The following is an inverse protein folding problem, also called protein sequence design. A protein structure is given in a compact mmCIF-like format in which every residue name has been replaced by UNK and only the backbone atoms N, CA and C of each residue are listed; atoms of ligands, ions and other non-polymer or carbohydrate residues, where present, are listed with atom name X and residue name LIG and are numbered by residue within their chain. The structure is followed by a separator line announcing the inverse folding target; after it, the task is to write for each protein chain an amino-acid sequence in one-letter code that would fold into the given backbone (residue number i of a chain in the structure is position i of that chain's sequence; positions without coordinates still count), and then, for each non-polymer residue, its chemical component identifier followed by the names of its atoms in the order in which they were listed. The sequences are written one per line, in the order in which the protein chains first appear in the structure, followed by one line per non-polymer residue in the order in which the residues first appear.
data_IF_238684278091
#
_entry.id   IF_238684278091
#
_cell.length_a   1.000
_cell.length_b   1.000
_cell.length_c   1.000
_cell.angle_alpha   90.00
_cell.angle_beta   90.00
_cell.angle_gamma   90.00
#
_symmetry.space_group_name_H-M   'P 1'
#
loop_
_entity.id
_entity.type
_entity.pdbx_description
1 polymer ?
#
# COMPACT_ATOMS: atom_id res chain seq x y z
N UNK A 1 5.66 -2.46 10.04
CA UNK A 1 4.41 -2.85 10.93
C UNK A 1 3.81 -2.11 11.33
N UNK A 2 1.96 -2.53 10.88
CA UNK A 2 1.10 -1.84 11.46
C UNK A 2 0.30 -3.34 12.54
N UNK A 3 0.56 -2.90 13.95
CA UNK A 3 -0.41 -3.70 14.86
C UNK A 3 -1.47 -3.24 15.36
N UNK A 4 -2.57 -4.38 15.04
CA UNK A 4 -3.88 -3.84 15.39
C UNK A 4 -4.26 -5.40 16.21
N UNK A 5 -5.22 -5.16 17.85
CA UNK A 5 -5.66 -6.14 18.05
C UNK A 5 -7.15 -5.84 17.74
N UNK A 6 -7.78 -7.47 16.97
CA UNK A 6 -9.02 -7.63 16.62
C UNK A 6 -9.50 -8.17 18.18
N UNK A 7 -10.95 -7.96 18.48
CA UNK A 7 -11.53 -7.95 19.83
C UNK A 7 -12.70 -8.66 19.30
N UNK A 8 -13.22 -9.72 19.43
CA UNK A 8 -13.91 -10.12 19.32
C UNK A 8 -15.01 -10.90 20.58
N UNK A 9 -16.23 -10.16 20.54
CA UNK A 9 -17.20 -10.62 21.75
C UNK A 9 -18.14 -11.79 21.65
N UNK A 10 -18.32 -12.73 22.20
CA UNK A 10 -19.39 -13.44 22.63
C UNK A 10 -20.61 -13.54 23.57
N UNK A 11 -21.82 -13.72 23.60
CA UNK A 11 -22.43 -13.30 24.54
C UNK A 11 -23.53 -14.68 24.53
N UNK A 12 -23.68 -15.38 25.33
CA UNK A 12 -24.05 -16.29 25.71
C UNK A 12 -25.49 -16.03 26.65
N UNK A 13 -26.87 -15.97 26.16
CA UNK A 13 -27.38 -15.86 27.32
C UNK A 13 -28.24 -17.17 27.39
N UNK A 14 -28.23 -17.69 28.76
CA UNK A 14 -28.51 -18.82 29.31
C UNK A 14 -29.62 -18.74 30.43
N UNK A 15 -30.88 -19.68 30.19
CA UNK A 15 -31.97 -19.89 30.73
C UNK A 15 -32.22 -21.10 31.74
N UNK A 16 -32.32 -21.31 32.64
CA UNK A 16 -32.77 -22.84 33.49
C UNK A 16 -33.83 -22.83 32.99
N UNK A 17 -34.75 -23.65 32.26
CA UNK A 17 -36.41 -24.05 32.47
C UNK A 17 -36.82 -24.81 33.43
N UNK A 18 -36.25 -25.51 34.11
CA UNK A 18 -36.35 -26.50 34.86
C UNK A 18 -36.65 -25.86 36.32
N UNK A 19 -37.31 -26.76 37.21
CA UNK A 19 -37.23 -26.25 38.92
C UNK A 19 -35.61 -26.96 39.70
N UNK A 20 -35.05 -27.47 38.95
CA UNK A 20 -34.03 -27.93 39.43
C UNK A 20 -32.67 -27.50 39.02
N UNK A 21 -31.68 -27.27 40.23
CA UNK A 21 -30.22 -27.32 39.44
C UNK A 21 -29.72 -27.96 38.50
N UNK A 22 -29.29 -27.62 37.35
CA UNK A 22 -28.47 -27.84 36.16
C UNK A 22 -27.25 -27.47 35.72
N UNK A 23 -26.30 -28.13 35.09
CA UNK A 23 -24.68 -28.14 35.20
C UNK A 23 -25.18 -28.14 33.72
N UNK A 24 -24.41 -26.96 33.12
CA UNK A 24 -24.57 -26.98 31.59
C UNK A 24 -22.69 -26.93 31.26
N UNK A 25 -22.38 -28.11 30.41
CA UNK A 25 -21.47 -27.96 29.23
C UNK A 25 -21.56 -26.69 28.03
N UNK A 26 -20.94 -25.72 28.03
CA UNK A 26 -21.21 -24.97 26.88
C UNK A 26 -19.51 -25.08 26.35
N UNK A 27 -19.69 -25.65 24.92
CA UNK A 27 -18.59 -25.61 24.15
C UNK A 27 -18.60 -24.66 23.31
N UNK A 28 -17.44 -23.79 23.70
CA UNK A 28 -16.98 -22.40 22.69
C UNK A 28 -16.04 -23.00 21.68
N UNK A 29 -15.98 -22.81 20.27
CA UNK A 29 -15.13 -23.41 19.24
C UNK A 29 -13.58 -22.74 19.34
N UNK A 30 -13.03 -22.65 19.43
CA UNK A 30 -11.32 -22.65 19.12
C UNK A 30 -11.52 -22.00 18.12
N UNK A 31 -10.87 -20.10 18.05
CA UNK A 31 -10.61 -19.81 17.21
C UNK A 31 -8.88 -19.46 17.07
N UNK A 32 -8.64 -19.64 15.40
CA UNK A 32 -7.25 -19.97 15.36
C UNK A 32 -6.78 -18.11 15.95
N UNK A 33 -5.85 -18.03 16.45
CA UNK A 33 -5.09 -16.55 16.89
C UNK A 33 -5.26 -16.60 17.84
N UNK A 34 -7.05 -16.39 18.02
CA UNK A 34 -7.51 -15.81 19.62
C UNK A 34 -6.93 -16.21 20.81
N UNK A 35 -7.09 -15.38 21.58
CA UNK A 35 -6.58 -15.84 23.44
C UNK A 35 -8.09 -14.92 24.00
N UNK A 36 -8.49 -15.58 25.28
CA UNK A 36 -9.35 -15.07 25.85
C UNK A 36 -8.58 -13.60 26.68
N UNK A 37 -9.52 -12.53 26.33
CA UNK A 37 -9.01 -11.34 27.40
C UNK A 37 -9.67 -11.14 28.85
N UNK A 38 -11.04 -11.76 28.52
CA UNK A 38 -12.01 -11.76 29.83
C UNK A 38 -13.08 -13.00 29.61
N UNK A 39 -12.85 -13.78 30.47
CA UNK A 39 -13.61 -15.05 30.72
C UNK A 39 -14.32 -15.64 32.48
N UNK A 40 -15.44 -15.33 32.80
CA UNK A 40 -16.01 -15.75 33.45
C UNK A 40 -15.64 -16.68 34.48
N UNK A 41 -14.96 -17.73 33.97
CA UNK A 41 -14.07 -19.07 34.55
C UNK A 41 -13.37 -19.87 33.42
N UNK A 42 -12.93 -20.70 33.66
CA UNK A 42 -11.55 -20.67 33.24
C UNK A 42 -12.35 -22.70 32.55
N UNK A 43 -11.70 -22.49 31.51
CA UNK A 43 -12.65 -24.03 30.26
C UNK A 43 -11.63 -24.73 30.84
N UNK A 44 -11.76 -26.36 30.71
CA UNK A 44 -11.25 -27.53 30.12
C UNK A 44 -10.68 -27.13 28.44
N UNK A 45 -10.08 -27.78 28.54
CA UNK A 45 -9.04 -27.71 26.60
C UNK A 45 -9.24 -28.81 25.89
N UNK A 46 -10.28 -28.73 25.09
CA UNK A 46 -10.74 -30.19 24.07
C UNK A 46 -9.64 -29.77 22.88
N UNK A 47 -9.69 -30.82 22.15
CA UNK A 47 -9.12 -30.41 20.17
C UNK A 47 -9.36 -29.29 19.64
N UNK A 48 -11.02 -28.86 19.80
CA UNK A 48 -12.11 -27.57 18.90
C UNK A 48 -12.34 -26.91 19.57
N UNK A 49 -12.58 -26.87 20.77
CA UNK A 49 -13.35 -26.30 21.98
C UNK A 49 -12.59 -25.98 23.21
N UNK A 50 -12.99 -24.80 23.60
CA UNK A 50 -13.20 -24.51 25.10
C UNK A 50 -14.17 -24.80 25.65
N UNK A 51 -14.14 -25.96 26.88
CA UNK A 51 -15.65 -26.27 27.40
C UNK A 51 -15.82 -25.54 28.77
N UNK A 52 -16.58 -25.06 29.26
CA UNK A 52 -17.03 -24.15 29.98
C UNK A 52 -18.08 -25.42 30.81
N UNK A 53 -17.42 -25.57 32.17
CA UNK A 53 -18.83 -25.78 33.41
C UNK A 53 -19.62 -25.13 34.42
N UNK A 54 -20.67 -24.75 33.99
CA UNK A 54 -21.47 -23.75 34.26
C UNK A 54 -23.01 -24.15 34.84
N UNK A 55 -22.51 -23.68 36.26
CA UNK A 55 -24.02 -24.22 37.12
C UNK A 55 -24.84 -23.22 36.93
N UNK A 56 -26.25 -23.52 37.00
CA UNK A 56 -27.77 -23.26 36.57
C UNK A 56 -28.46 -23.11 37.89
N UNK A 57 -29.01 -22.16 38.76
CA UNK A 57 -30.44 -22.49 39.68
C UNK A 57 -31.26 -22.80 39.06
N UNK A 58 -32.35 -23.51 39.98
CA UNK A 58 -33.32 -23.31 39.47
C UNK A 58 -34.27 -21.85 38.74
N UNK A 59 -35.32 -21.93 37.34
CA UNK A 59 -35.44 -21.03 36.95
C UNK A 59 -34.92 -19.69 36.92
N UNK A 60 -33.55 -19.84 36.93
CA UNK A 60 -32.25 -18.36 36.52
C UNK A 60 -31.88 -18.24 35.07
N UNK A 61 -31.27 -17.29 34.78
CA UNK A 61 -31.04 -16.56 33.86
C UNK A 61 -29.71 -16.45 33.96
N UNK A 62 -29.03 -16.72 33.13
CA UNK A 62 -27.19 -15.64 33.33
C UNK A 62 -26.67 -15.59 31.84
N UNK A 63 -26.55 -14.55 31.80
CA UNK A 63 -25.48 -14.15 30.68
C UNK A 63 -24.30 -14.33 30.65
N UNK A 64 -23.62 -15.22 30.28
CA UNK A 64 -22.44 -15.77 30.04
C UNK A 64 -21.16 -14.72 28.94
N UNK A 65 -20.47 -14.15 29.08
CA UNK A 65 -19.82 -13.29 28.29
C UNK A 65 -18.26 -13.64 27.80
N UNK A 66 -17.75 -13.75 26.69
CA UNK A 66 -16.55 -14.04 26.52
C UNK A 66 -15.87 -13.18 25.81
N UNK A 67 -15.03 -12.58 26.16
CA UNK A 67 -13.97 -11.07 25.52
C UNK A 67 -12.69 -12.11 24.62
N UNK A 68 -12.81 -12.21 22.66
CA UNK A 68 -10.99 -12.79 22.43
C UNK A 68 -10.18 -11.51 22.24
N UNK A 69 -9.05 -11.58 22.02
CA UNK A 69 -8.10 -10.87 21.18
C UNK A 69 -7.02 -11.73 20.21
N UNK A 70 -7.36 -11.70 18.91
CA UNK A 70 -5.95 -11.62 18.20
C UNK A 70 -5.22 -10.54 17.87
N UNK A 71 -3.82 -10.46 18.08
CA UNK A 71 -3.11 -10.17 17.54
C UNK A 71 -2.93 -10.12 16.12
N UNK A 72 -2.94 -8.97 15.02
CA UNK A 72 -2.86 -8.81 13.71
C UNK A 72 -1.65 -7.97 13.14
N UNK A 73 -0.85 -8.75 12.62
CA UNK A 73 -0.28 -7.12 12.29
C UNK A 73 0.27 -7.57 10.66
N UNK A 74 0.49 -6.26 9.98
CA UNK A 74 0.46 -6.22 8.65
C UNK A 74 1.79 -5.26 8.04
N UNK A 75 2.10 -6.31 6.94
CA UNK A 75 3.61 -5.71 6.65
C UNK A 75 3.32 -4.80 5.34
N UNK A 76 3.21 -3.73 5.60
CA UNK A 76 2.72 -2.77 3.76
C UNK A 76 4.06 -1.96 3.68
N UNK A 77 4.32 -2.55 2.77
CA UNK A 77 5.58 -1.35 2.36
C UNK A 77 5.17 0.41 1.77
N UNK A 78 5.07 1.34 2.26
CA UNK A 78 4.22 2.47 1.74
C UNK A 78 4.56 3.13 0.68
N UNK A 79 5.73 2.34 0.21
CA UNK A 79 6.51 2.69 -1.24
C UNK A 79 6.36 2.51 -2.22
N UNK A 80 5.06 1.51 -2.14
CA UNK A 80 4.39 0.82 -3.32
C UNK A 80 3.31 1.40 -3.47
N UNK A 81 2.49 2.15 -2.48
CA UNK A 81 1.10 2.87 -2.53
C UNK A 81 1.10 4.05 -3.59
N UNK A 82 -0.22 4.24 -4.17
CA UNK A 82 -0.07 5.65 -4.75
C UNK A 82 -0.32 6.69 -3.28
N UNK A 83 -0.47 7.74 -3.66
CA UNK A 83 -0.98 9.13 -2.75
C UNK A 83 -2.67 8.58 -2.55
N UNK A 84 -3.23 8.04 -3.14
CA UNK A 84 -4.42 7.77 -2.83
C UNK A 84 -4.73 6.88 -1.63
N UNK A 85 -3.85 5.29 -2.03
CA UNK A 85 -4.13 4.63 -1.29
C UNK A 85 -3.63 4.90 0.67
N UNK A 86 -2.61 5.92 0.43
CA UNK A 86 -1.91 6.15 1.39
C UNK A 86 -2.76 7.20 2.16
N UNK A 87 -3.82 8.12 1.76
CA UNK A 87 -4.67 9.15 2.21
C UNK A 87 -6.20 8.12 3.04
N UNK A 88 -6.84 6.90 1.85
CA UNK A 88 -7.70 6.24 1.41
C UNK A 88 -7.14 5.69 3.67
N UNK A 89 -6.32 5.12 3.88
CA UNK A 89 -5.71 4.28 5.19
C UNK A 89 -5.87 5.80 6.13
N UNK A 90 -4.92 6.77 5.89
CA UNK A 90 -5.02 8.08 7.14
C UNK A 90 -6.75 8.05 7.16
N UNK A 91 -7.16 8.20 6.50
CA UNK A 91 -8.40 8.70 6.70
C UNK A 91 -9.37 7.65 7.13
N UNK A 92 -9.16 6.58 6.85
CA UNK A 92 -9.44 4.83 7.75
C UNK A 92 -9.08 4.87 9.47
N UNK A 93 -7.42 5.54 9.67
CA UNK A 93 -7.26 5.25 10.47
C UNK A 93 -7.49 6.90 11.49
N UNK A 94 -7.82 8.07 11.02
CA UNK A 94 -8.31 9.09 11.49
C UNK A 94 -9.92 8.88 12.32
N UNK A 95 -10.54 8.09 11.53
CA UNK A 95 -12.06 7.53 11.68
C UNK A 95 -12.01 6.64 13.22
N UNK A 96 -11.02 5.96 12.87
CA UNK A 96 -10.70 4.79 14.01
C UNK A 96 -10.21 5.60 15.76
N UNK A 97 -9.81 6.84 15.49
CA UNK A 97 -8.81 7.52 16.81
C UNK A 97 -7.98 6.63 16.58
N UNK A 98 -7.02 5.90 15.72
CA UNK A 98 -5.59 5.47 15.79
C UNK A 98 -4.43 6.49 16.00
N UNK A 99 -4.89 7.29 15.01
CA UNK A 99 -3.69 8.59 14.71
C UNK A 99 -4.22 9.89 15.59
N UNK A 100 -3.27 10.45 16.07
CA UNK A 100 -3.08 11.98 15.99
C UNK A 100 -2.66 12.94 14.89
N UNK A 101 -3.99 14.32 15.10
CA UNK A 101 -3.67 15.20 14.06
C UNK A 101 -2.36 15.41 13.18
N UNK A 102 -1.24 15.19 14.65
CA UNK A 102 0.31 15.51 14.24
C UNK A 102 0.65 14.51 13.43
N UNK A 103 -0.02 13.30 13.34
CA UNK A 103 0.85 11.84 12.41
C UNK A 103 -0.04 12.07 11.44
N UNK A 104 -1.35 12.29 11.11
CA UNK A 104 -2.47 12.54 9.76
C UNK A 104 -1.81 13.55 9.34
N UNK A 105 -0.79 14.73 9.73
CA UNK A 105 -0.41 16.02 8.83
C UNK A 105 1.28 15.29 8.62
N UNK A 106 1.70 14.25 9.14
CA UNK A 106 2.69 14.28 8.71
C UNK A 106 3.04 12.80 7.45
N UNK A 107 1.73 12.22 7.92
CA UNK A 107 1.71 11.11 6.61
C UNK A 107 0.51 11.69 5.32
N UNK A 108 0.00 12.95 5.26
CA UNK A 108 -0.48 13.90 4.32
C UNK A 108 1.11 14.08 3.72
N UNK A 109 1.55 14.67 4.43
CA UNK A 109 2.83 15.22 3.83
C UNK A 109 3.56 14.36 2.85
N UNK A 110 3.59 12.68 3.36
CA UNK A 110 4.60 11.62 3.50
C UNK A 110 3.59 11.69 1.49
N UNK A 111 2.62 11.45 1.98
CA UNK A 111 1.16 11.32 0.44
C UNK A 111 2.12 12.46 -0.46
N UNK A 112 2.09 13.39 -0.34
CA UNK A 112 2.57 14.76 -1.28
C UNK A 112 3.83 14.25 -1.84
N UNK A 113 4.72 13.72 -0.71
CA UNK A 113 6.17 13.80 -1.91
C UNK A 113 5.77 12.49 -2.89
N UNK A 114 5.69 11.30 -2.28
CA UNK A 114 5.02 10.25 -2.77
C UNK A 114 4.52 10.23 -4.66
N UNK A 115 3.99 11.38 -4.21
CA UNK A 115 3.11 11.77 -5.69
C UNK A 115 3.88 12.46 -6.57
N UNK A 116 4.90 13.40 -5.95
CA UNK A 116 5.75 14.09 -6.91
C UNK A 116 7.00 13.37 -7.41
N UNK A 117 7.07 12.53 -6.61
CA UNK A 117 8.25 11.30 -6.46
C UNK A 117 7.55 10.50 -8.02
N UNK A 118 6.41 10.06 -8.20
CA UNK A 118 5.94 9.32 -8.75
C UNK A 118 5.46 9.98 -10.26
N UNK A 119 5.62 11.11 -10.24
CA UNK A 119 5.45 12.65 -11.57
C UNK A 119 6.75 12.19 -12.18
N UNK A 120 7.67 13.13 -11.48
CA UNK A 120 9.01 12.65 -12.25
C UNK A 120 9.05 11.32 -12.62
N UNK A 121 9.13 10.14 -11.99
CA UNK A 121 9.37 9.13 -12.61
C UNK A 121 8.73 8.73 -13.63
N UNK A 122 7.30 8.97 -13.86
CA UNK A 122 6.66 9.50 -15.01
C UNK A 122 7.22 10.11 -16.35
N UNK A 123 7.38 11.23 -15.93
CA UNK A 123 8.40 12.01 -16.90
C UNK A 123 9.76 11.43 -17.39
N UNK A 124 10.29 11.22 -16.54
CA UNK A 124 11.60 9.95 -17.06
C UNK A 124 10.77 9.13 -17.99
N UNK A 125 9.78 8.10 -17.83
CA UNK A 125 10.09 7.38 -18.76
C UNK A 125 9.02 7.90 -20.16
N UNK A 126 8.38 8.69 -20.24
CA UNK A 126 7.95 9.65 -21.15
C UNK A 126 9.61 10.29 -22.48
N UNK A 127 10.37 10.25 -21.83
CA UNK A 127 11.56 11.05 -21.81
C UNK A 127 12.32 9.80 -22.97
N UNK A 128 12.61 8.94 -22.03
CA UNK A 128 12.87 7.39 -22.59
C UNK A 128 12.51 6.57 -23.69
N UNK A 129 10.70 6.56 -23.84
CA UNK A 129 9.93 6.25 -24.83
C UNK A 129 10.25 7.32 -25.70
N UNK A 130 10.35 8.58 -25.50
CA UNK A 130 10.57 9.73 -27.02
C UNK A 130 11.79 9.50 -27.24
N UNK A 131 13.20 9.55 -27.00
CA UNK A 131 14.32 9.30 -27.08
C UNK A 131 14.19 8.02 -27.83
N UNK A 132 14.07 6.75 -27.68
CA UNK A 132 13.79 5.24 -28.25
C UNK A 132 13.22 5.59 -30.02
N UNK A 133 12.11 6.16 -30.06
CA UNK A 133 11.43 6.22 -31.10
C UNK A 133 11.83 7.52 -31.89
N UNK A 134 12.81 8.13 -31.35
CA UNK A 134 13.80 9.33 -32.51
C UNK A 134 14.78 8.35 -32.86
N UNK A 135 15.43 7.21 -32.10
CA UNK A 135 16.62 6.51 -32.32
C UNK A 135 15.91 5.16 -33.60
N UNK A 136 14.58 5.22 -33.17
CA UNK A 136 14.26 4.01 -34.46
C UNK A 136 14.18 4.80 -36.14
N UNK A 137 13.85 5.78 -35.55
CA UNK A 137 13.51 7.38 -36.95
C UNK A 137 14.97 7.79 -37.66
N UNK A 138 16.23 7.70 -36.45
CA UNK A 138 17.50 8.12 -37.08
C UNK A 138 17.95 6.89 -38.31
N UNK A 139 17.25 5.31 -37.60
CA UNK A 139 18.01 4.38 -38.06
C UNK A 139 17.11 4.52 -39.88
N UNK A 140 15.66 4.94 -40.05
CA UNK A 140 15.62 4.79 -40.93
C UNK A 140 15.92 5.86 -42.04
N UNK A 141 15.77 7.22 -41.23
CA UNK A 141 16.66 8.41 -41.84
C UNK A 141 17.75 8.21 -42.97
N UNK A 142 18.76 7.55 -41.90
CA UNK A 142 20.31 6.97 -42.81
C UNK A 142 19.65 6.13 -43.77
N UNK A 143 19.15 4.93 -43.98
CA UNK A 143 18.84 4.38 -44.68
C UNK A 143 18.01 4.94 -46.11
N UNK A 144 17.12 5.71 -45.46
CA UNK A 144 16.55 6.54 -46.91
C UNK A 144 17.42 7.74 -47.35
N UNK A 145 18.65 8.19 -46.39
CA UNK A 145 19.67 9.06 -47.45
C UNK A 145 20.38 8.10 -47.99
N UNK A 146 20.66 6.93 -47.65
CA UNK A 146 21.43 5.96 -48.49
C UNK A 146 21.22 5.48 -49.83
N UNK A 147 19.92 5.59 -49.93
CA UNK A 147 19.15 5.05 -51.29
C UNK A 147 19.08 6.42 -52.11
N UNK A 148 18.96 7.50 -51.84
CA UNK A 148 19.02 8.45 -52.58
C UNK A 148 19.71 9.06 -53.73
N UNK A 149 19.70 9.13 -54.72
CA UNK A 149 20.40 9.43 -55.88
C UNK A 149 21.25 10.96 -55.94
N UNK A 150 21.99 11.52 -57.12
CA UNK A 150 22.05 12.87 -57.16
C UNK A 150 21.48 13.76 -57.89
N UNK A 151 20.38 13.61 -58.47
CA UNK A 151 19.34 14.34 -58.99
C UNK A 151 18.97 15.34 -58.06
N UNK A 152 18.45 16.62 -58.61
CA UNK A 152 18.65 17.52 -57.75
C UNK A 152 17.33 17.61 -57.06
N UNK A 153 16.18 16.73 -57.36
CA UNK A 153 15.12 16.23 -56.02
C UNK A 153 16.00 15.29 -54.90
N UNK A 154 16.91 14.58 -55.09
CA UNK A 154 17.61 13.63 -53.98
C UNK A 154 18.44 14.53 -53.08
N UNK A 155 18.75 15.61 -53.76
CA UNK A 155 19.74 16.74 -52.77
C UNK A 155 18.95 17.79 -52.25
N UNK A 156 17.78 17.88 -52.74
CA UNK A 156 17.29 18.50 -51.46
C UNK A 156 16.28 17.97 -50.76
N UNK A 157 16.52 16.52 -51.19
CA UNK A 157 15.38 15.50 -49.84
C UNK A 157 16.61 15.26 -48.96
N UNK A 158 17.69 14.78 -49.19
CA UNK A 158 18.99 14.81 -48.10
C UNK A 158 19.38 15.93 -46.82
N UNK A 159 19.71 17.37 -47.82
CA UNK A 159 19.35 18.30 -47.14
C UNK A 159 18.19 18.41 -45.57
N UNK A 160 16.90 17.84 -46.29
CA UNK A 160 16.07 17.79 -45.42
C UNK A 160 16.02 16.97 -44.55
N UNK A 161 16.65 15.35 -44.77
CA UNK A 161 16.44 14.62 -43.73
C UNK A 161 18.06 14.68 -42.97
N UNK A 162 18.92 15.37 -43.40
CA UNK A 162 20.06 16.24 -42.57
C UNK A 162 20.05 16.85 -41.64
N UNK A 163 19.17 18.05 -41.75
CA UNK A 163 18.34 18.98 -41.18
C UNK A 163 17.47 18.68 -40.04
N UNK A 164 16.67 17.11 -40.10
CA UNK A 164 15.97 16.94 -39.40
C UNK A 164 16.97 15.95 -38.25
N UNK A 165 17.75 15.22 -38.81
CA UNK A 165 18.57 14.73 -37.83
C UNK A 165 19.88 15.68 -36.72
N UNK A 166 19.94 16.30 -37.49
CA UNK A 166 20.51 17.57 -36.56
C UNK A 166 19.44 18.65 -35.40
N UNK A 167 18.33 18.42 -35.49
CA UNK A 167 17.02 18.65 -35.06
C UNK A 167 16.76 17.70 -33.83
N UNK A 168 17.10 15.99 -34.02
CA UNK A 168 16.86 14.86 -33.54
C UNK A 168 18.47 15.34 -32.42
N UNK A 169 19.76 15.27 -32.63
CA UNK A 169 20.86 15.69 -32.16
C UNK A 169 20.70 16.78 -31.08
N UNK A 170 19.67 17.70 -31.04
CA UNK A 170 19.80 18.32 -30.35
C UNK A 170 18.77 18.30 -28.86
N UNK A 171 17.61 17.76 -29.71
CA UNK A 171 16.90 16.94 -28.56
C UNK A 171 17.41 15.65 -27.82
N UNK A 172 17.99 14.86 -28.49
CA UNK A 172 18.64 13.76 -27.49
C UNK A 172 19.87 14.74 -26.22
N UNK A 173 20.17 15.71 -26.52
CA UNK A 173 21.23 16.80 -25.44
C UNK A 173 20.15 16.73 -24.24
N UNK A 174 19.08 17.59 -24.99
CA UNK A 174 18.20 18.17 -23.99
C UNK A 174 17.55 16.83 -22.91
N UNK A 175 16.79 15.81 -24.02
CA UNK A 175 16.09 14.63 -23.12
C UNK A 175 17.47 13.78 -22.26
N UNK A 176 18.95 14.08 -21.98
CA UNK A 176 19.85 13.46 -21.87
C UNK A 176 19.77 14.55 -20.39
N UNK A 177 20.11 15.94 -20.32
CA UNK A 177 19.75 16.56 -18.93
C UNK A 177 18.83 16.85 -18.47
N UNK A 178 17.38 16.69 -18.88
CA UNK A 178 16.06 16.69 -18.17
C UNK A 178 16.27 15.68 -17.09
N UNK A 179 16.81 14.20 -18.49
CA UNK A 179 16.60 12.78 -16.99
C UNK A 179 17.88 13.28 -16.05
N UNK A 180 19.04 13.84 -16.02
CA UNK A 180 19.84 13.49 -15.35
C UNK A 180 19.00 14.83 -13.98
N UNK A 181 18.82 15.60 -14.63
CA UNK A 181 17.91 16.76 -13.33
C UNK A 181 16.56 15.47 -12.93
N UNK A 182 15.86 14.83 -13.63
CA UNK A 182 14.82 14.29 -12.68
C UNK A 182 15.06 13.39 -12.01
N UNK A 183 16.17 12.40 -12.63
CA UNK A 183 17.27 11.77 -11.48
C UNK A 183 17.80 12.25 -10.63
N UNK A 184 18.66 13.67 -10.42
CA UNK A 184 18.36 14.05 -9.08
C UNK A 184 17.40 14.41 -8.19
N UNK A 185 16.58 14.77 -8.72
CA UNK A 185 15.35 15.14 -8.24
C UNK A 185 14.25 14.31 -7.47
N UNK A 186 14.82 13.13 -8.36
CA UNK A 186 14.10 11.56 -7.58
C UNK A 186 14.97 11.34 -6.30
N UNK A 187 16.31 11.25 -6.52
CA UNK A 187 17.41 10.67 -5.10
C UNK A 187 16.93 11.69 -3.70
N UNK A 188 16.82 13.19 -4.27
CA UNK A 188 16.49 13.90 -3.33
C UNK A 188 15.08 13.95 -2.40
N UNK A 189 14.18 13.53 -3.34
CA UNK A 189 12.70 13.10 -2.79
C UNK A 189 12.97 11.68 -2.02
N UNK A 190 13.27 11.15 -2.43
CA UNK A 190 13.95 9.68 -1.79
C UNK A 190 14.22 9.56 -0.65
N UNK A 191 15.39 10.70 -0.13
CA UNK A 191 15.97 10.96 1.17
C UNK A 191 15.37 11.80 1.89
N UNK A 192 14.04 12.38 1.58
CA UNK A 192 13.11 13.67 2.09
C UNK A 192 11.91 12.60 2.55
N UNK A 193 12.19 11.29 1.61
CA UNK A 193 10.43 10.51 1.98
C UNK A 193 11.37 9.63 3.27
N UNK A 194 12.39 9.09 2.77
CA UNK A 194 12.88 8.46 3.90
C UNK A 194 13.15 8.88 5.72
N UNK A 195 13.80 10.51 4.99
CA UNK A 195 14.02 10.90 6.74
C UNK A 195 12.56 11.00 6.99
N UNK A 196 11.25 11.44 6.15
CA UNK A 196 10.13 11.79 7.12
C UNK A 196 9.65 10.43 7.44
N UNK A 197 9.47 9.53 7.06
CA UNK A 197 9.16 8.03 7.91
C UNK A 197 9.82 7.51 8.85
N UNK A 198 11.24 7.87 8.87
CA UNK A 198 12.05 7.50 10.06
C UNK A 198 11.90 8.07 10.95
N UNK A 199 11.27 9.59 11.22
CA UNK A 199 10.68 10.43 12.17
C UNK A 199 9.29 9.69 12.26
N UNK A 200 8.89 9.17 11.89
CA UNK A 200 7.50 8.45 12.49
C UNK A 200 7.84 7.04 13.23
N UNK A 201 8.74 6.88 13.12
CA UNK A 201 9.34 5.11 13.98
C UNK A 201 9.43 5.79 15.24
N UNK A 202 10.12 6.84 15.74
CA UNK A 202 10.55 7.28 16.79
C UNK A 202 8.74 8.07 17.29
#
# INVERSE_FOLDING_TARGET
YEYHYTNQTTTYKIKNKTSEEKELYLDHPKTYGYKFIEKPIDPEETPNYWRFKITLKPKGAITFKLKEQREDYSSNFLRNWSRDDILKRVGFYVKQKFINEKLETQLKEIAALIQELNQKKRDISKLVEERNQMSDEQSRLRENISVLGEDTQSITLKERYVKKLNDQETRFEKISVETKKLTQEIDSLDKKIETKMNKLKT
#
